data_IF_419038730209
#
_entry.id   IF_419038730209
#
_cell.length_a   1.000
_cell.length_b   1.000
_cell.length_c   1.000
_cell.angle_alpha   90.00
_cell.angle_beta   90.00
_cell.angle_gamma   90.00
#
_symmetry.space_group_name_H-M   'P 1'
#
loop_
_entity.id
_entity.type
_entity.pdbx_description
1 polymer ?
#
# COMPACT_ATOMS: atom_id res chain seq x y z
N UNK A 1 32.05 19.86 -27.01
CA UNK A 1 31.48 18.84 -27.05
C UNK A 1 30.73 19.12 -25.78
N UNK A 2 29.22 19.03 -26.47
CA UNK A 2 28.63 18.98 -25.33
C UNK A 2 28.31 17.45 -24.49
N UNK A 3 28.49 17.72 -23.08
CA UNK A 3 28.11 16.29 -22.87
C UNK A 3 27.08 16.24 -22.33
N UNK A 4 26.16 15.67 -23.08
CA UNK A 4 24.67 15.13 -22.78
C UNK A 4 24.26 14.66 -21.65
N UNK A 5 24.20 15.49 -20.77
CA UNK A 5 23.90 14.97 -19.38
C UNK A 5 22.62 13.74 -19.74
N UNK A 6 22.91 12.79 -19.72
CA UNK A 6 22.03 11.61 -20.07
C UNK A 6 20.85 12.11 -18.75
N UNK A 7 19.79 12.15 -19.00
CA UNK A 7 18.37 12.23 -18.62
C UNK A 7 17.72 11.14 -17.76
N UNK A 8 18.26 10.96 -16.24
CA UNK A 8 17.82 10.32 -15.77
C UNK A 8 16.24 10.14 -15.33
N UNK A 9 15.47 9.21 -15.00
CA UNK A 9 13.98 8.90 -14.56
C UNK A 9 14.24 9.04 -13.23
N UNK A 10 13.05 9.38 -12.57
CA UNK A 10 13.13 9.36 -11.06
C UNK A 10 11.65 9.43 -10.49
N UNK A 11 10.68 7.95 -10.11
CA UNK A 11 9.41 7.60 -9.77
C UNK A 11 9.93 7.70 -8.53
N UNK A 12 9.04 8.85 -7.56
CA UNK A 12 9.00 8.79 -6.20
C UNK A 12 7.39 8.62 -5.58
N UNK A 13 7.10 7.91 -4.91
CA UNK A 13 5.75 7.70 -4.42
C UNK A 13 5.98 7.76 -2.69
N UNK A 14 4.66 8.40 -2.18
CA UNK A 14 4.06 8.69 -0.77
C UNK A 14 3.50 7.41 -0.41
N UNK A 15 2.96 6.79 0.73
CA UNK A 15 1.88 5.90 0.76
C UNK A 15 0.42 6.34 0.28
N UNK A 16 -0.34 6.42 -0.39
CA UNK A 16 -1.84 6.97 0.24
C UNK A 16 -2.68 6.38 0.92
N UNK A 17 -2.94 8.13 1.54
CA UNK A 17 -3.65 7.81 2.70
C UNK A 17 -5.09 7.32 3.10
N UNK A 18 -5.14 6.77 4.33
CA UNK A 18 -6.26 6.53 4.68
C UNK A 18 -7.67 7.44 4.92
N UNK A 19 -8.44 7.63 4.68
CA UNK A 19 -9.08 9.49 4.61
C UNK A 19 -10.40 8.72 5.27
N UNK A 20 -10.19 8.07 6.48
CA UNK A 20 -10.71 7.97 7.95
C UNK A 20 -11.01 9.33 8.67
N UNK A 21 -10.05 10.50 8.90
CA UNK A 21 -10.35 11.40 9.12
C UNK A 21 -9.20 12.19 8.64
N UNK A 22 -9.01 13.47 9.11
CA UNK A 22 -8.42 15.01 8.61
C UNK A 22 -6.61 14.34 8.47
N UNK A 23 -6.24 14.58 8.07
CA UNK A 23 -4.20 14.16 7.67
C UNK A 23 -3.66 15.43 8.81
N UNK A 24 -2.92 14.71 9.77
CA UNK A 24 -2.25 14.96 11.19
C UNK A 24 -0.29 15.26 10.34
N UNK A 25 0.13 15.96 11.33
CA UNK A 25 1.39 16.44 10.54
C UNK A 25 2.73 15.20 10.07
N UNK A 26 2.17 13.80 11.01
CA UNK A 26 2.80 12.48 10.13
C UNK A 26 2.96 12.57 8.81
N UNK A 27 1.18 12.61 7.91
CA UNK A 27 1.12 12.49 6.95
C UNK A 27 1.94 13.45 5.63
N UNK A 28 2.11 15.18 6.46
CA UNK A 28 2.85 16.10 6.00
C UNK A 28 4.38 16.07 5.91
N UNK A 29 4.61 15.53 7.17
CA UNK A 29 5.70 15.15 6.91
C UNK A 29 6.76 14.37 6.24
N UNK A 30 5.54 12.96 5.59
CA UNK A 30 6.12 12.11 4.18
C UNK A 30 6.14 12.71 2.90
N UNK A 31 5.19 13.95 2.79
CA UNK A 31 4.83 14.06 1.78
C UNK A 31 5.64 15.53 1.60
N UNK A 32 6.21 16.03 2.21
CA UNK A 32 7.15 16.95 1.89
C UNK A 32 8.25 16.91 2.38
N UNK A 33 9.23 15.73 2.41
CA UNK A 33 10.10 15.10 1.73
C UNK A 33 9.95 14.22 0.30
N UNK A 34 9.06 13.54 0.32
CA UNK A 34 8.98 12.92 -1.25
C UNK A 34 9.31 14.77 -2.10
N UNK A 35 8.07 15.31 -1.72
CA UNK A 35 8.17 16.77 -2.63
C UNK A 35 9.70 16.94 -2.47
N UNK A 36 10.46 17.41 -1.59
CA UNK A 36 11.78 17.84 -2.15
C UNK A 36 12.86 17.13 -2.54
N UNK A 37 12.94 15.90 -2.04
CA UNK A 37 13.70 14.76 -3.34
C UNK A 37 13.07 14.99 -4.73
N UNK A 38 11.78 14.96 -5.25
CA UNK A 38 10.96 15.02 -6.55
C UNK A 38 11.31 16.34 -6.96
N UNK A 39 11.47 17.64 -6.37
CA UNK A 39 12.02 19.23 -6.95
C UNK A 39 13.38 18.98 -6.66
N UNK A 40 14.47 18.36 -6.07
CA UNK A 40 15.60 18.28 -6.28
C UNK A 40 15.96 17.52 -7.53
N UNK A 41 15.33 16.26 -7.64
CA UNK A 41 15.57 15.42 -9.32
C UNK A 41 15.25 16.54 -10.38
N UNK A 42 14.33 16.95 -10.51
CA UNK A 42 13.88 18.14 -11.15
C UNK A 42 15.09 19.24 -11.94
N UNK A 43 15.46 19.68 -10.76
CA UNK A 43 16.70 21.01 -10.77
C UNK A 43 17.53 20.12 -11.21
N UNK A 44 18.19 18.87 -11.10
CA UNK A 44 18.98 18.15 -11.58
C UNK A 44 19.37 17.50 -12.94
N UNK A 45 17.46 17.70 -13.26
CA UNK A 45 17.47 17.89 -14.86
C UNK A 45 16.85 15.95 -15.02
N UNK A 46 16.33 15.09 -13.92
CA UNK A 46 16.03 14.35 -14.12
C UNK A 46 14.50 13.96 -14.61
N UNK A 47 13.99 13.07 -15.40
CA UNK A 47 12.78 13.76 -15.58
C UNK A 47 11.66 12.80 -14.60
N UNK A 48 11.48 13.24 -13.70
CA UNK A 48 10.32 13.06 -12.58
C UNK A 48 8.75 12.73 -12.68
N UNK A 49 8.37 11.70 -11.87
CA UNK A 49 7.11 11.33 -11.04
C UNK A 49 7.04 11.17 -10.27
N UNK A 50 5.74 12.27 -9.78
CA UNK A 50 5.82 12.02 -8.02
C UNK A 50 4.41 11.83 -7.65
N UNK A 51 3.88 10.28 -7.40
CA UNK A 51 2.96 9.93 -7.00
C UNK A 51 2.44 10.24 -5.28
N UNK A 52 1.06 10.69 -5.10
CA UNK A 52 0.59 10.50 -3.92
C UNK A 52 -0.77 10.32 -3.84
N UNK A 53 -1.66 9.74 -3.12
CA UNK A 53 -3.43 9.74 -2.97
C UNK A 53 -3.96 9.19 -2.14
N UNK A 54 -5.07 8.68 -1.87
CA UNK A 54 -5.78 8.09 -0.99
C UNK A 54 -6.43 6.41 -1.48
N UNK A 55 -6.28 6.14 -0.03
CA UNK A 55 -7.09 4.79 0.28
C UNK A 55 -8.10 4.88 0.71
N UNK A 56 -9.20 4.17 -0.40
CA UNK A 56 -10.65 4.83 0.19
C UNK A 56 -11.98 3.59 0.27
N UNK A 57 -11.14 2.29 0.31
CA UNK A 57 -12.17 1.06 0.52
C UNK A 57 -12.21 1.00 2.28
N UNK A 58 -12.70 0.10 2.63
CA UNK A 58 -12.29 -0.62 3.85
C UNK A 58 -14.03 -0.75 4.72
N UNK A 59 -13.89 -1.17 5.46
CA UNK A 59 -14.91 -1.30 6.95
C UNK A 59 -14.95 -0.34 7.31
N UNK A 60 -13.92 0.55 8.09
CA UNK A 60 -13.44 1.54 8.55
C UNK A 60 -14.19 2.89 8.48
N UNK A 61 -14.33 2.92 6.80
CA UNK A 61 -14.48 4.26 5.57
C UNK A 61 -16.02 3.93 6.02
N UNK A 62 -16.33 3.05 5.56
CA UNK A 62 -17.88 2.25 5.54
C UNK A 62 -18.76 2.58 6.96
N UNK A 63 -18.06 2.28 8.22
CA UNK A 63 -18.80 2.96 9.13
C UNK A 63 -18.93 4.13 9.33
N UNK A 64 -17.80 5.11 9.14
CA UNK A 64 -17.53 6.60 9.36
C UNK A 64 -19.18 6.73 8.56
N UNK A 65 -18.78 6.57 6.93
CA UNK A 65 -19.88 7.49 6.46
C UNK A 65 -21.23 7.04 6.80
N UNK A 66 -21.61 6.08 7.60
CA UNK A 66 -22.49 5.24 8.28
C UNK A 66 -23.03 5.87 9.43
N UNK A 67 -22.00 6.65 9.82
CA UNK A 67 -22.03 7.46 11.79
C UNK A 67 -22.34 8.89 11.00
N UNK A 68 -22.06 9.47 10.06
CA UNK A 68 -22.16 10.91 9.19
C UNK A 68 -23.59 10.91 8.77
N UNK A 69 -24.18 9.64 8.06
CA UNK A 69 -25.61 9.62 7.41
C UNK A 69 -24.97 10.02 5.97
N UNK A 70 -24.00 9.45 5.69
CA UNK A 70 -23.87 9.92 3.71
C UNK A 70 -23.31 8.67 3.42
N UNK A 71 -23.78 8.49 1.81
CA UNK A 71 -22.76 7.56 1.13
C UNK A 71 -21.68 7.60 1.57
N UNK A 72 -20.77 6.43 1.89
CA UNK A 72 -18.99 6.45 1.66
C UNK A 72 -18.29 7.39 0.05
N UNK A 73 -18.81 7.41 -0.71
CA UNK A 73 -18.18 7.96 -1.75
C UNK A 73 -18.02 9.55 -1.52
N UNK A 74 -19.59 9.86 -0.65
CA UNK A 74 -19.69 11.09 -0.63
C UNK A 74 -18.91 11.57 0.52
N UNK A 75 -18.73 10.97 1.83
CA UNK A 75 -18.21 10.85 2.62
C UNK A 75 -16.26 10.82 1.90
N UNK A 76 -15.41 10.04 1.08
CA UNK A 76 -14.03 10.11 1.15
C UNK A 76 -13.95 11.31 0.10
N UNK A 77 -14.89 11.51 -0.91
CA UNK A 77 -14.79 12.99 -1.66
C UNK A 77 -14.75 14.30 -0.61
N UNK A 78 -14.92 14.23 0.19
CA UNK A 78 -15.46 15.43 0.98
C UNK A 78 -13.97 15.57 1.75
N UNK A 79 -13.30 14.31 2.40
CA UNK A 79 -11.38 14.28 2.94
C UNK A 79 -10.68 14.48 1.88
N UNK A 80 -11.05 13.97 0.83
CA UNK A 80 -10.56 14.13 -0.19
C UNK A 80 -10.16 15.53 -0.68
N UNK A 81 -11.00 16.48 -0.81
CA UNK A 81 -11.15 17.80 -1.29
C UNK A 81 -10.32 18.46 0.16
N UNK A 82 -10.46 18.14 1.32
CA UNK A 82 -9.86 18.70 2.40
C UNK A 82 -8.33 18.54 2.17
N UNK A 83 -7.93 17.19 1.80
CA UNK A 83 -6.46 16.76 1.51
C UNK A 83 -5.77 17.33 0.07
N UNK A 84 -6.34 17.63 -1.20
CA UNK A 84 -6.52 18.32 -1.81
C UNK A 84 -6.10 20.05 -1.83
N UNK A 85 -6.87 20.52 -0.88
CA UNK A 85 -6.52 21.73 -0.53
C UNK A 85 -5.19 22.25 0.12
N UNK A 86 -5.06 21.08 1.49
CA UNK A 86 -3.94 20.46 2.15
C UNK A 86 -2.55 20.48 0.90
N UNK A 87 -2.10 19.85 0.52
CA UNK A 87 -1.39 20.10 -0.59
C UNK A 87 -0.98 20.92 -1.25
N UNK A 88 -2.33 21.79 -1.40
CA UNK A 88 -2.22 22.99 -2.20
C UNK A 88 -1.16 24.30 -1.53
N UNK A 89 -1.64 24.31 -0.38
CA UNK A 89 -1.43 25.15 0.64
C UNK A 89 0.07 25.24 0.82
N UNK A 90 0.60 23.76 0.72
CA UNK A 90 2.27 23.12 1.01
C UNK A 90 2.71 23.22 -0.45
N UNK A 91 1.96 23.71 -1.06
CA UNK A 91 2.64 23.80 -2.60
C UNK A 91 3.33 22.20 -3.14
N UNK A 92 2.44 21.20 -2.51
CA UNK A 92 3.18 19.95 -2.93
C UNK A 92 2.91 19.59 -4.64
N UNK A 93 4.34 19.02 -5.11
CA UNK A 93 4.36 19.45 -6.41
C UNK A 93 4.34 17.85 -7.57
N UNK A 94 3.10 17.31 -6.93
CA UNK A 94 2.52 15.84 -6.99
C UNK A 94 2.59 15.58 -8.59
N UNK A 95 3.00 14.83 -9.33
CA UNK A 95 2.06 14.51 -10.96
C UNK A 95 1.09 13.90 -11.06
N UNK A 96 0.47 13.02 -10.60
CA UNK A 96 -0.40 12.17 -10.13
C UNK A 96 -1.18 12.42 -8.49
N UNK A 97 -2.44 12.28 -8.35
CA UNK A 97 -3.36 11.96 -7.19
C UNK A 97 -4.15 10.82 -7.41
N UNK A 98 -3.61 9.76 -7.13
CA UNK A 98 -4.62 8.38 -7.51
C UNK A 98 -5.61 8.42 -5.91
N UNK A 99 -6.82 7.95 -6.60
CA UNK A 99 -7.97 7.33 -5.58
C UNK A 99 -7.85 5.90 -6.11
N UNK A 100 -8.45 5.21 -4.79
CA UNK A 100 -8.78 3.65 -4.77
C UNK A 100 -10.12 3.66 -5.38
N UNK A 101 -10.98 4.27 -5.49
CA UNK A 101 -12.54 4.90 -5.69
C UNK A 101 -12.41 5.53 -7.43
N UNK A 102 -11.01 5.67 -8.09
CA UNK A 102 -10.88 5.83 -9.49
C UNK A 102 -11.42 4.56 -10.18
N UNK A 103 -12.26 4.81 -11.58
CA UNK A 103 -12.56 3.17 -12.44
C UNK A 103 -11.13 2.57 -12.69
N UNK A 104 -10.78 3.34 -13.16
CA UNK A 104 -8.82 3.50 -13.67
C UNK A 104 -7.84 2.31 -12.75
N UNK A 105 -8.59 2.65 -11.70
CA UNK A 105 -8.08 1.67 -10.32
C UNK A 105 -8.68 0.12 -10.35
N UNK A 106 -10.11 0.62 -10.20
CA UNK A 106 -11.16 -0.45 -10.27
C UNK A 106 -10.84 -1.39 -10.92
N UNK A 107 -10.92 -1.01 -12.14
CA UNK A 107 -10.60 -2.16 -13.24
C UNK A 107 -9.59 -2.72 -13.18
N UNK A 108 -8.36 -1.98 -13.06
CA UNK A 108 -6.98 -2.36 -13.12
C UNK A 108 -6.95 -3.54 -12.13
N UNK A 109 -7.32 -3.50 -10.35
CA UNK A 109 -7.32 -4.16 -9.84
C UNK A 109 -8.01 -5.24 -9.83
N UNK A 110 -9.55 -5.52 -10.32
CA UNK A 110 -10.00 -6.83 -10.92
C UNK A 110 -9.45 -7.57 -11.78
N UNK A 111 -8.82 -7.13 -12.85
CA UNK A 111 -8.00 -7.26 -13.70
C UNK A 111 -6.76 -8.30 -13.14
N UNK A 112 -5.66 -7.81 -12.31
CA UNK A 112 -5.29 -8.52 -11.38
C UNK A 112 -5.56 -9.29 -10.62
N UNK A 113 -6.40 -9.30 -9.84
CA UNK A 113 -6.82 -10.02 -9.51
C UNK A 113 -7.37 -11.76 -9.82
N UNK A 114 -8.05 -11.22 -11.31
CA UNK A 114 -7.95 -12.54 -11.78
C UNK A 114 -7.30 -13.21 -12.32
N UNK A 115 -6.19 -12.06 -12.73
CA UNK A 115 -4.99 -13.31 -13.49
C UNK A 115 -4.24 -14.03 -12.41
N UNK A 116 -4.41 -13.13 -10.97
CA UNK A 116 -3.77 -14.07 -9.74
C UNK A 116 -4.23 -15.29 -9.41
N UNK A 117 -5.41 -15.08 -9.42
CA UNK A 117 -6.96 -16.18 -8.94
C UNK A 117 -6.90 -17.47 -10.64
N UNK A 118 -6.60 -17.16 -12.15
CA UNK A 118 -6.23 -17.96 -13.16
C UNK A 118 -4.79 -19.03 -13.12
N UNK A 119 -4.13 -17.90 -12.50
CA UNK A 119 -2.71 -18.68 -12.74
C UNK A 119 -2.31 -19.35 -10.84
N UNK A 120 -3.81 -19.50 -10.26
CA UNK A 120 -3.30 -20.87 -9.16
C UNK A 120 -2.40 -19.50 -7.98
N UNK A 121 -2.20 -18.50 -7.63
CA UNK A 121 -1.69 -17.41 -6.98
C UNK A 121 -2.89 -16.88 -5.87
N UNK A 122 -3.88 -17.26 -6.02
CA UNK A 122 -4.86 -16.72 -5.31
C UNK A 122 -6.19 -18.10 -5.32
N UNK A 123 -6.10 -18.14 -4.00
CA UNK A 123 -7.19 -19.35 -3.78
C UNK A 123 -8.39 -19.15 -3.09
N UNK A 124 -9.46 -19.86 -2.72
CA UNK A 124 -10.51 -19.62 -1.90
C UNK A 124 -10.51 -20.30 -0.72
N UNK A 125 -10.50 -20.50 0.78
CA UNK A 125 -10.60 -21.14 1.85
C UNK A 125 -11.60 -20.05 2.95
N UNK A 126 -12.01 -21.26 4.08
CA UNK A 126 -12.33 -20.82 5.03
C UNK A 126 -11.61 -19.91 6.02
N UNK A 127 -11.44 -18.74 6.60
CA UNK A 127 -10.62 -18.54 7.53
C UNK A 127 -11.28 -17.75 8.79
N UNK A 128 -10.66 -18.00 9.71
CA UNK A 128 -11.16 -18.12 11.37
C UNK A 128 -9.60 -17.81 12.06
N UNK A 129 -9.48 -16.64 12.46
CA UNK A 129 -8.44 -15.39 12.95
C UNK A 129 -9.06 -13.77 13.65
N UNK A 130 -8.19 -13.64 13.89
CA UNK A 130 -8.11 -12.19 15.06
C UNK A 130 -8.09 -11.09 14.44
N UNK A 131 -9.27 -10.56 14.25
CA UNK A 131 -9.19 -9.21 12.74
C UNK A 131 -9.32 -7.93 14.27
N UNK A 132 -8.05 -6.80 13.76
CA UNK A 132 -8.28 -5.54 14.19
C UNK A 132 -8.69 -4.34 13.62
N UNK A 133 -9.82 -3.86 13.25
CA UNK A 133 -11.10 -3.23 12.71
C UNK A 133 -9.81 -1.86 12.88
N UNK A 134 -8.95 -0.82 13.64
CA UNK A 134 -8.57 -0.11 13.84
C UNK A 134 -7.77 -0.50 12.45
N UNK A 135 -6.73 -0.95 12.78
CA UNK A 135 -5.79 -1.72 11.71
C UNK A 135 -5.92 -2.70 10.51
N UNK A 136 -6.86 -2.52 10.39
CA UNK A 136 -7.55 -3.59 9.08
C UNK A 136 -6.63 -4.52 9.20
N UNK A 137 -6.17 -5.60 9.95
CA UNK A 137 -5.39 -6.63 9.91
C UNK A 137 -5.72 -7.68 10.91
N UNK A 138 -5.57 -8.61 9.87
CA UNK A 138 -5.66 -9.87 10.82
C UNK A 138 -4.42 -10.75 11.50
N UNK A 139 -4.91 -11.46 13.07
CA UNK A 139 -3.52 -11.73 13.87
C UNK A 139 -4.05 -13.24 14.02
N UNK A 140 -2.96 -14.02 14.19
CA UNK A 140 -2.82 -15.52 14.58
C UNK A 140 -3.55 -15.31 16.35
N UNK A 141 -3.81 -15.86 16.82
CA UNK A 141 -3.90 -16.01 18.55
C UNK A 141 -2.56 -15.87 19.11
N UNK A 142 -1.64 -16.46 18.64
CA UNK A 142 -0.41 -16.54 18.93
C UNK A 142 0.53 -15.37 19.18
N UNK A 143 -0.02 -14.32 18.16
CA UNK A 143 0.23 -13.36 17.47
C UNK A 143 -0.15 -11.73 18.83
N UNK A 144 -1.39 -12.20 19.13
CA UNK A 144 -1.72 -11.24 19.99
C UNK A 144 -1.08 -10.85 21.57
N UNK A 145 -1.09 -9.75 21.98
CA UNK A 145 0.34 -9.53 23.20
C UNK A 145 -1.23 -9.04 24.20
N UNK A 146 -1.86 -10.26 25.40
CA UNK A 146 -2.71 -10.13 26.36
C UNK A 146 -3.89 -10.09 25.37
N UNK A 147 -4.29 -11.06 24.07
CA UNK A 147 -5.52 -10.71 23.59
C UNK A 147 -5.98 -9.81 23.10
N UNK A 148 -5.20 -9.02 22.51
CA UNK A 148 -5.17 -7.45 22.23
C UNK A 148 -3.96 -7.48 20.69
N UNK A 149 -4.40 -6.60 19.69
CA UNK A 149 -4.11 -6.45 18.44
C UNK A 149 -2.26 -6.16 18.99
N UNK A 150 -1.57 -6.81 18.50
CA UNK A 150 0.15 -6.64 18.50
C UNK A 150 0.60 -5.15 17.68
N UNK A 151 -0.42 -4.47 17.14
CA UNK A 151 0.43 -2.77 16.00
C UNK A 151 -0.16 -1.87 17.37
N UNK A 152 -1.49 -2.15 17.60
CA UNK A 152 -2.10 -0.46 18.20
C UNK A 152 -2.71 -1.17 19.96
N UNK A 153 -2.77 -2.74 20.44
CA UNK A 153 -3.39 -2.42 21.72
C UNK A 153 -4.71 -2.50 21.72
N UNK A 154 -5.25 -2.65 21.01
CA UNK A 154 -7.14 -2.32 20.98
C UNK A 154 -7.66 -3.86 20.97
N UNK A 155 -9.13 -4.02 21.38
CA UNK A 155 -9.23 -5.29 21.08
C UNK A 155 -9.68 -5.70 19.92
N UNK A 156 -9.85 -7.09 19.56
CA UNK A 156 -9.68 -7.96 18.41
C UNK A 156 -10.98 -8.90 18.70
N UNK A 157 -11.37 -8.84 16.91
CA UNK A 157 -12.81 -9.92 16.74
C UNK A 157 -12.69 -10.98 16.40
N UNK A 158 -12.65 -12.14 17.05
CA UNK A 158 -13.11 -13.64 16.02
C UNK A 158 -13.32 -13.06 14.74
N UNK A 159 -13.10 -13.50 13.68
CA UNK A 159 -13.95 -13.75 12.87
C UNK A 159 -14.03 -14.81 11.72
N UNK A 160 -14.88 -15.42 11.18
CA UNK A 160 -14.87 -16.66 10.84
C UNK A 160 -15.24 -16.25 9.54
N UNK A 161 -15.30 -16.50 8.32
CA UNK A 161 -15.39 -16.21 7.04
C UNK A 161 -15.18 -16.74 5.62
N UNK A 162 -15.65 -17.08 4.43
CA UNK A 162 -14.95 -17.59 3.28
C UNK A 162 -14.44 -16.40 3.00
N UNK A 163 -13.54 -16.81 2.36
CA UNK A 163 -12.38 -15.61 2.08
C UNK A 163 -11.34 -16.32 0.97
N UNK A 164 -10.77 -15.02 -0.28
CA UNK A 164 -9.63 -15.22 -0.89
C UNK A 164 -8.39 -15.44 -0.20
N UNK A 165 -7.32 -16.09 -0.32
CA UNK A 165 -5.92 -16.16 0.04
C UNK A 165 -4.91 -15.69 -0.70
N UNK A 166 -3.70 -15.10 -0.92
CA UNK A 166 -2.59 -14.88 -1.70
C UNK A 166 -1.66 -15.80 -1.25
N UNK A 167 -0.70 -16.48 -1.88
CA UNK A 167 -0.11 -17.44 -1.60
C UNK A 167 1.83 -16.99 -1.66
N UNK A 168 1.20 -16.12 -0.07
CA UNK A 168 2.21 -15.19 0.09
C UNK A 168 3.77 -16.13 0.33
N UNK A 169 3.37 -17.27 1.05
CA UNK A 169 4.84 -18.28 1.13
C UNK A 169 5.25 -18.78 -0.01
N UNK A 170 4.95 -19.26 -0.66
CA UNK A 170 5.50 -19.55 -2.23
C UNK A 170 6.64 -18.76 -2.64
N UNK A 171 6.41 -17.36 -2.01
CA UNK A 171 7.37 -16.21 -3.18
C UNK A 171 8.35 -16.16 -1.61
N UNK A 172 8.43 -16.51 -0.47
CA UNK A 172 9.05 -16.10 0.84
C UNK A 172 10.64 -16.28 0.23
N UNK A 173 11.07 -17.41 0.13
CA UNK A 173 12.87 -17.88 -0.42
C UNK A 173 13.25 -16.53 -1.54
N UNK A 174 12.44 -16.80 -2.09
CA UNK A 174 12.77 -15.60 -3.98
C UNK A 174 12.72 -14.16 -2.94
N UNK A 175 11.81 -13.73 -2.33
CA UNK A 175 11.94 -12.97 -1.68
C UNK A 175 13.18 -12.46 -0.36
N UNK A 176 13.81 -13.65 0.32
CA UNK A 176 14.44 -13.24 1.33
C UNK A 176 16.21 -13.01 0.33
N UNK A 177 16.22 -14.00 -0.98
CA UNK A 177 17.53 -14.01 -1.55
C UNK A 177 17.71 -12.76 -2.51
N UNK A 178 15.97 -11.90 -2.92
CA UNK A 178 16.27 -10.36 -3.24
C UNK A 178 17.29 -9.73 -2.50
N UNK A 179 16.55 -10.03 -1.31
CA UNK A 179 16.97 -8.55 -0.08
C UNK A 179 18.16 -9.01 0.27
N UNK A 180 18.40 -9.81 0.32
CA UNK A 180 20.42 -10.61 0.57
C UNK A 180 21.19 -9.69 -0.58
N UNK A 181 20.71 -9.98 -1.65
CA UNK A 181 21.24 -9.42 -3.22
C UNK A 181 21.24 -8.07 -3.18
N UNK A 182 20.38 -7.15 -2.99
CA UNK A 182 19.68 -6.24 -3.07
C UNK A 182 20.23 -5.19 -1.45
N UNK A 183 21.17 -5.11 -1.04
CA UNK A 183 21.14 -4.03 0.50
C UNK A 183 21.01 -2.86 0.39
N UNK A 184 20.43 -2.19 -0.84
CA UNK A 184 19.69 -0.78 -0.95
C UNK A 184 18.21 -1.10 -0.97
N UNK A 185 17.64 -2.13 -1.21
CA UNK A 185 15.93 -2.34 -1.33
C UNK A 185 15.38 -1.67 0.02
N UNK A 186 15.64 -2.41 1.00
CA UNK A 186 14.93 -1.82 2.06
C UNK A 186 16.02 -0.82 3.24
N UNK A 187 15.37 0.42 3.37
CA UNK A 187 16.32 1.40 4.32
C UNK A 187 15.45 1.87 4.93
N UNK A 188 16.10 2.52 6.31
CA UNK A 188 17.59 1.84 7.07
C UNK A 188 17.58 0.75 7.05
N UNK A 189 19.13 -0.05 7.32
CA UNK A 189 19.34 -1.35 7.74
C UNK A 189 18.33 -1.90 9.15
N UNK A 190 17.95 -1.13 9.73
CA UNK A 190 17.44 -1.41 11.30
C UNK A 190 16.12 -2.06 11.00
N UNK A 191 15.16 -1.10 9.26
CA UNK A 191 14.10 -1.92 9.04
C UNK A 191 14.05 -2.87 8.13
N UNK A 192 15.33 -3.10 7.73
CA UNK A 192 15.90 -4.66 6.71
C UNK A 192 15.54 -5.57 7.61
N UNK A 193 16.35 -5.15 8.62
CA UNK A 193 16.78 -6.41 9.74
C UNK A 193 15.51 -6.76 10.30
N UNK A 194 14.31 -5.68 11.10
CA UNK A 194 13.57 -6.21 11.60
C UNK A 194 12.48 -7.15 10.54
N UNK A 195 12.53 -6.36 9.23
CA UNK A 195 11.50 -7.28 8.62
C UNK A 195 11.84 -8.63 7.82
N UNK A 196 13.46 -9.07 7.82
CA UNK A 196 13.72 -10.62 7.63
C UNK A 196 13.80 -11.34 9.02
N UNK A 197 13.80 -10.61 10.40
CA UNK A 197 14.18 -11.53 11.82
C UNK A 197 12.49 -11.90 11.73
N UNK A 198 11.87 -10.69 12.02
CA UNK A 198 10.45 -11.16 12.96
C UNK A 198 9.42 -11.41 11.82
N UNK A 199 9.66 -11.30 10.49
CA UNK A 199 8.83 -11.68 9.62
C UNK A 199 8.92 -12.96 8.13
N UNK A 200 10.18 -12.78 7.85
CA UNK A 200 10.46 -13.97 7.08
C UNK A 200 11.29 -14.89 7.20
N UNK A 201 11.89 -15.03 8.43
CA UNK A 201 12.69 -15.95 9.29
C UNK A 201 11.59 -17.33 9.56
N UNK A 202 10.98 -16.50 10.24
CA UNK A 202 9.54 -17.34 10.90
C UNK A 202 8.60 -17.96 10.19
N UNK A 203 8.71 -17.52 8.72
CA UNK A 203 8.06 -18.30 7.66
C UNK A 203 6.70 -17.38 7.73
N UNK A 204 6.48 -16.77 6.26
CA UNK A 204 5.05 -16.41 5.63
C UNK A 204 3.89 -17.17 5.48
N UNK A 205 2.11 -16.96 6.29
CA UNK A 205 1.37 -17.15 5.69
C UNK A 205 0.84 -16.54 5.03
N UNK A 206 0.29 -17.52 4.05
CA UNK A 206 -0.81 -16.99 2.88
C UNK A 206 -1.97 -15.38 3.11
N UNK A 207 -2.10 -14.59 2.62
CA UNK A 207 -2.58 -13.35 2.96
C UNK A 207 -4.25 -13.23 2.31
N UNK A 208 -5.24 -12.79 3.15
CA UNK A 208 -6.75 -12.90 3.01
C UNK A 208 -6.28 -11.67 2.45
N UNK A 209 -7.08 -11.62 1.22
CA UNK A 209 -7.22 -11.00 0.00
C UNK A 209 -8.67 -10.58 -0.59
N UNK A 210 -9.91 -10.92 0.65
CA UNK A 210 -11.18 -10.76 -0.11
C UNK A 210 -12.10 -10.77 1.48
N UNK A 211 -12.93 -9.97 1.37
CA UNK A 211 -14.01 -9.89 2.33
C UNK A 211 -15.57 -9.70 2.08
N UNK A 212 -16.21 -10.62 2.99
CA UNK A 212 -17.35 -10.61 2.63
C UNK A 212 -18.38 -9.83 3.92
N UNK A 213 -17.85 -9.32 5.14
CA UNK A 213 -18.40 -8.91 5.90
C UNK A 213 -18.82 -6.96 5.91
N UNK A 214 -18.27 -6.56 5.09
CA UNK A 214 -18.66 -5.33 4.22
C UNK A 214 -18.79 -4.70 2.64
N UNK A 215 -19.39 -3.72 2.25
CA UNK A 215 -19.55 -4.09 0.59
C UNK A 215 -18.84 -2.49 -0.25
N UNK A 216 -18.36 -1.86 1.01
CA UNK A 216 -17.46 -0.40 0.38
C UNK A 216 -15.68 -0.80 -0.01
N UNK A 217 -16.20 -1.64 -1.24
CA UNK A 217 -14.65 -2.09 -1.67
C UNK A 217 -14.74 -2.54 -2.95
N UNK A 218 -14.07 -3.30 -3.92
CA UNK A 218 -13.65 -3.37 -4.93
C UNK A 218 -13.93 -4.83 -5.15
N UNK A 219 -15.42 -4.83 -5.82
CA UNK A 219 -16.09 -6.21 -6.22
C UNK A 219 -14.59 -7.30 -6.77
N UNK A 220 -15.08 -8.37 -6.26
CA UNK A 220 -14.25 -9.59 -7.15
C UNK A 220 -15.26 -9.98 -8.33
N UNK A 221 -14.65 -9.99 -9.68
CA UNK A 221 -15.00 -10.09 -10.87
C UNK A 221 -16.23 -10.98 -11.12
N UNK A 222 -15.40 -12.16 -10.96
CA UNK A 222 -16.53 -13.33 -10.93
C UNK A 222 -17.04 -13.89 -9.57
N UNK A 223 -17.31 -13.32 -8.25
CA UNK A 223 -17.94 -13.60 -6.93
C UNK A 223 -17.97 -12.35 -6.39
N UNK A 224 -19.03 -11.55 -6.89
CA UNK A 224 -19.89 -10.27 -6.18
C UNK A 224 -19.89 -10.47 -4.51
N UNK A 225 -20.24 -11.52 -4.28
CA UNK A 225 -20.07 -11.85 -2.54
C UNK A 225 -19.16 -11.42 -2.11
N UNK A 226 -17.93 -11.12 -3.15
CA UNK A 226 -16.54 -10.40 -2.02
C UNK A 226 -15.74 -9.48 -2.70
N UNK A 227 -15.58 -8.68 -1.44
CA UNK A 227 -14.95 -7.46 -1.61
C UNK A 227 -13.29 -7.65 -1.99
N UNK A 228 -12.39 -6.86 -3.08
CA UNK A 228 -11.08 -7.50 -3.03
C UNK A 228 -10.31 -6.53 -1.40
N UNK A 229 -9.91 -7.17 -0.32
CA UNK A 229 -9.11 -6.48 0.36
C UNK A 229 -7.65 -6.05 0.78
N UNK A 230 -8.01 -4.68 1.32
CA UNK A 230 -7.49 -3.41 1.60
C UNK A 230 -6.19 -3.62 0.83
N UNK A 231 -5.40 -4.48 1.10
CA UNK A 231 -3.51 -4.54 1.05
C UNK A 231 -3.53 -4.87 -0.34
N UNK A 232 -4.06 -5.71 -1.16
CA UNK A 232 -4.18 -5.79 -2.67
C UNK A 232 -4.49 -4.54 -3.67
N UNK A 233 -5.67 -4.07 -3.16
CA UNK A 233 -6.04 -3.18 -3.59
C UNK A 233 -5.28 -1.87 -3.52
N UNK A 234 -4.73 -1.39 -2.33
CA UNK A 234 -4.00 -0.04 -1.97
C UNK A 234 -2.23 -0.51 -2.36
N UNK A 235 -1.76 -1.50 -2.85
CA UNK A 235 -0.10 -1.61 -2.90
C UNK A 235 -0.10 -1.59 -4.46
N UNK A 236 -1.19 -1.62 -5.10
CA UNK A 236 -1.38 -2.05 -6.63
C UNK A 236 -1.87 -0.40 -6.96
N UNK A 237 -2.05 0.59 -6.80
CA UNK A 237 -1.95 1.84 -6.91
C UNK A 237 -0.72 2.67 -7.68
N UNK A 238 0.80 1.74 -6.93
CA UNK A 238 1.77 2.23 -7.73
C UNK A 238 1.91 1.94 -8.97
N UNK A 239 1.40 0.87 -9.86
CA UNK A 239 1.18 0.33 -11.02
C UNK A 239 -0.07 0.76 -11.44
N UNK A 240 -1.17 1.31 -11.10
CA UNK A 240 -2.38 1.43 -11.73
C UNK A 240 -2.26 2.87 -12.21
N UNK A 241 -1.58 3.93 -11.11
CA UNK A 241 -1.40 5.34 -11.77
C UNK A 241 -0.30 5.53 -12.89
N UNK A 242 0.40 4.29 -13.10
CA UNK A 242 1.00 4.60 -14.40
C UNK A 242 0.75 3.63 -16.13
N UNK A 243 -0.80 3.25 -15.15
CA UNK A 243 -1.80 2.19 -16.97
C UNK A 243 -1.98 1.40 -16.86
N UNK A 244 -0.83 0.23 -15.74
CA UNK A 244 -1.10 -1.03 -15.35
C UNK A 244 -1.99 -1.57 -15.57
N UNK A 245 -2.91 -2.71 -16.05
CA UNK A 245 -1.75 -3.90 -16.42
C UNK A 245 -2.13 -3.85 -18.00
N UNK A 246 -2.22 -2.09 -18.78
CA UNK A 246 -1.94 -2.10 -19.81
C UNK A 246 -0.58 -1.75 -20.66
N UNK A 247 -0.37 -1.90 -21.16
CA UNK A 247 1.35 -1.31 -21.74
C UNK A 247 1.58 0.40 -21.79
N UNK A 248 1.33 1.09 -21.29
CA UNK A 248 1.35 2.11 -21.47
C UNK A 248 2.64 2.99 -21.57
N UNK A 249 2.97 4.15 -22.19
CA UNK A 249 3.98 4.87 -22.39
C UNK A 249 4.48 5.02 -20.69
N UNK A 250 3.62 5.56 -19.99
CA UNK A 250 3.91 5.95 -18.13
C UNK A 250 4.70 4.74 -17.70
N UNK A 251 4.05 3.49 -17.96
CA UNK A 251 4.26 2.12 -17.44
C UNK A 251 6.02 2.00 -17.83
N UNK A 252 5.89 1.92 -19.04
CA UNK A 252 7.23 1.81 -19.39
C UNK A 252 8.59 2.63 -19.11
N UNK A 253 8.11 3.99 -19.08
CA UNK A 253 8.76 4.93 -18.99
C UNK A 253 9.17 4.66 -17.20
N UNK A 254 8.16 4.55 -16.03
CA UNK A 254 8.49 4.77 -14.81
C UNK A 254 8.69 3.69 -14.15
N UNK A 255 8.59 2.80 -14.57
CA UNK A 255 8.16 1.70 -13.50
C UNK A 255 9.77 0.59 -13.94
N UNK A 256 10.25 0.29 -12.92
CA UNK A 256 10.19 0.78 -11.43
C UNK A 256 10.17 1.55 -10.55
N UNK A 257 9.68 1.57 -9.66
CA UNK A 257 9.94 2.90 -9.08
C UNK A 257 11.03 3.26 -8.15
N UNK A 258 11.93 4.43 -8.18
CA UNK A 258 13.05 4.43 -7.91
C UNK A 258 13.28 4.40 -6.19
N UNK A 259 11.98 4.79 -5.12
CA UNK A 259 11.94 5.37 -4.31
C UNK A 259 10.56 5.38 -3.85
N UNK A 260 9.65 4.00 -2.68
CA UNK A 260 8.77 4.36 -2.05
C UNK A 260 9.34 4.81 -0.68
N UNK A 261 8.57 5.88 -0.56
CA UNK A 261 9.09 6.68 0.79
C UNK A 261 7.73 6.32 1.91
N UNK A 262 7.76 5.62 3.19
CA UNK A 262 6.90 4.93 3.72
C UNK A 262 7.01 5.60 5.30
N UNK A 263 5.89 5.57 6.20
CA UNK A 263 6.15 5.25 7.25
C UNK A 263 6.39 3.84 7.77
N UNK A 264 7.34 4.16 8.76
CA UNK A 264 7.69 2.81 9.23
C UNK A 264 6.84 1.30 9.86
N UNK A 265 5.09 2.14 10.06
CA UNK A 265 4.64 1.03 10.69
C UNK A 265 3.77 0.45 8.80
N UNK A 266 4.02 0.93 8.27
CA UNK A 266 3.61 0.42 6.42
C UNK A 266 5.09 -0.27 6.20
N UNK A 267 5.97 -0.35 6.16
CA UNK A 267 7.17 -0.49 6.15
C UNK A 267 6.94 -2.85 5.44
N UNK A 268 6.45 -3.32 6.72
CA UNK A 268 6.23 -4.84 6.10
C UNK A 268 5.12 -4.66 4.81
N UNK A 269 4.29 -3.98 4.54
CA UNK A 269 3.67 -4.37 3.89
C UNK A 269 4.13 -3.89 2.22
N UNK A 270 5.10 -2.90 2.39
CA UNK A 270 5.76 -2.73 1.17
C UNK A 270 6.96 -3.33 0.58
N UNK A 271 7.16 -3.79 1.82
CA UNK A 271 8.77 -4.60 1.72
C UNK A 271 8.48 -6.29 1.34
N UNK A 272 7.01 -6.67 1.67
CA UNK A 272 7.18 -8.33 1.98
C UNK A 272 6.00 -8.45 1.30
N UNK A 273 4.64 -7.64 0.96
CA UNK A 273 3.58 -8.24 0.60
C UNK A 273 3.61 -7.56 -0.90
N UNK A 274 4.08 -5.96 -1.22
CA UNK A 274 4.27 -5.47 -2.84
C UNK A 274 4.99 -6.12 -3.33
N UNK A 275 6.15 -6.58 -3.10
CA UNK A 275 7.65 -7.35 -4.15
C UNK A 275 6.95 -8.62 -3.94
N UNK A 276 6.34 -9.68 -3.38
CA UNK A 276 5.49 -10.52 -3.51
C UNK A 276 4.45 -10.76 -4.55
N UNK A 277 3.44 -9.67 -4.31
CA UNK A 277 2.67 -9.52 -5.68
C UNK A 277 3.39 -9.00 -7.29
N UNK A 278 4.31 -8.39 -7.28
CA UNK A 278 5.17 -8.06 -7.95
C UNK A 278 5.71 -9.19 -8.92
N UNK A 279 6.20 -10.38 -7.89
CA UNK A 279 6.64 -11.15 -8.53
C UNK A 279 5.68 -12.24 -8.60
N UNK A 280 4.80 -12.40 -8.12
CA UNK A 280 3.96 -12.85 -9.01
C UNK A 280 2.82 -12.89 -10.31
N UNK A 281 3.10 -10.99 -10.45
CA UNK A 281 2.66 -10.59 -11.68
C UNK A 281 4.02 -10.62 -12.63
N UNK A 282 5.07 -11.12 -12.16
CA UNK A 282 6.35 -11.12 -12.92
C UNK A 282 7.16 -9.81 -13.59
N UNK A 283 7.00 -8.80 -12.79
CA UNK A 283 7.04 -7.52 -12.71
C UNK A 283 8.65 -6.85 -11.99
N UNK A 284 9.41 -6.17 -12.06
CA UNK A 284 10.12 -5.71 -11.04
C UNK A 284 10.05 -5.37 -10.03
N UNK A 285 11.05 -5.04 -9.45
CA UNK A 285 10.41 -4.70 -7.89
C UNK A 285 10.92 -3.05 -7.73
N UNK A 286 10.59 -2.28 -6.94
CA UNK A 286 11.21 -1.05 -6.63
C UNK A 286 12.49 -0.71 -6.62
N UNK A 287 13.49 -0.30 -6.55
CA UNK A 287 14.71 -0.17 -6.12
C UNK A 287 14.70 0.52 -4.35
N UNK A 288 14.17 0.73 -3.95
CA UNK A 288 14.28 1.56 -2.55
C UNK A 288 12.60 1.02 -2.25
N UNK A 289 12.63 1.29 -0.81
CA UNK A 289 11.41 1.21 -0.12
C UNK A 289 12.36 1.88 1.47
N UNK A 290 11.90 3.05 1.92
CA UNK A 290 12.73 4.38 2.59
C UNK A 290 11.92 3.88 4.03
N UNK A 291 11.51 3.72 5.04
CA UNK A 291 10.85 3.55 6.37
C UNK A 291 11.30 4.45 6.93
N UNK A 292 10.63 5.55 7.04
CA UNK A 292 11.68 6.88 7.84
C UNK A 292 10.81 6.49 9.76
N UNK A 293 11.16 7.15 10.92
CA UNK A 293 11.07 6.75 12.02
C UNK A 293 9.59 7.71 12.21
N UNK A 294 8.93 7.63 13.59
CA UNK A 294 7.54 8.28 13.58
C UNK A 294 7.93 9.87 14.52
N UNK A 295 6.90 10.76 14.30
CA UNK A 295 6.89 12.05 14.60
C UNK A 295 6.22 11.63 16.40
N UNK A 296 7.10 11.80 17.16
CA UNK A 296 6.15 11.62 18.50
C UNK A 296 5.76 12.79 19.24
N UNK A 297 5.24 13.24 20.02
CA UNK A 297 4.64 14.06 21.13
C UNK A 297 4.31 13.46 22.37
N UNK A 298 5.55 14.09 23.66
CA UNK A 298 5.46 13.70 24.50
C UNK A 298 6.07 12.29 24.96
N UNK A 299 6.25 11.31 24.31
CA UNK A 299 6.66 9.62 24.00
C UNK A 299 5.43 9.12 23.45
N UNK A 300 4.33 9.61 22.62
CA UNK A 300 3.07 9.01 22.30
C UNK A 300 3.49 9.25 20.91
N UNK A 301 2.67 8.04 19.85
CA UNK A 301 3.08 8.29 18.78
C UNK A 301 1.46 9.49 17.96
N UNK A 302 2.32 10.25 17.28
CA UNK A 302 1.14 11.34 16.74
C UNK A 302 0.46 10.55 16.00
#
# INVERSE_FOLDING_TARGET
MEVGVKMGKFYITTPIYYPSDNLHIGHAYTTVVADALARYHRQIGDDVRFLTGTDEHGQKIQRRAEAAGVAPQAYVDQIVGNIRELWAKFKISNDDFIRTTEGRHEAAVQRLFERLYRQGDIYKSEYEGWYCTPCEAFWLERQLQEGKCPDCGREVELVKEESYFFKLSKYADRLIQYIETHPEFIQPVSRKNEMVNNFLKPGLEDLCVSRTTFNWGIPVPFDSKHVVYVWLDALTNYITALGYPDDTELFRRYWPADLHLVGKEIVRFHTIIWPIILMALDLPLPRQVFGHGWLVLEGGKM
#
